data_IF_421833981608
#
_entry.id   IF_421833981608
#
_cell.length_a   1.000
_cell.length_b   1.000
_cell.length_c   1.000
_cell.angle_alpha   90.00
_cell.angle_beta   90.00
_cell.angle_gamma   90.00
#
_symmetry.space_group_name_H-M   'P 1'
#
loop_
_entity.id
_entity.type
_entity.pdbx_description
1 polymer ?
#
# COMPACT_ATOMS: atom_id res chain seq x y z
N UNK A 1 -38.79 53.16 -49.34
CA UNK A 1 -38.45 52.30 -50.01
C UNK A 1 -38.35 51.07 -49.94
N UNK A 2 -39.11 50.13 -49.77
CA UNK A 2 -40.05 49.20 -50.75
C UNK A 2 -39.04 48.27 -51.23
N UNK A 3 -39.59 46.85 -51.68
CA UNK A 3 -40.73 45.95 -50.89
C UNK A 3 -40.44 44.84 -50.95
N UNK A 4 -40.88 43.91 -49.69
CA UNK A 4 -41.04 42.53 -50.60
C UNK A 4 -41.36 41.88 -51.70
N UNK A 5 -41.07 40.56 -51.87
CA UNK A 5 -41.19 39.09 -52.27
C UNK A 5 -41.06 37.82 -51.74
N UNK A 6 -40.92 36.78 -50.82
CA UNK A 6 -42.11 35.84 -50.69
C UNK A 6 -41.88 35.12 -51.62
N UNK A 7 -41.20 33.57 -51.17
CA UNK A 7 -42.26 32.35 -51.40
C UNK A 7 -41.83 31.07 -50.67
N UNK A 8 -43.22 30.61 -50.57
CA UNK A 8 -43.21 29.82 -49.05
C UNK A 8 -43.87 28.91 -49.49
N UNK A 9 -43.43 27.25 -49.51
CA UNK A 9 -44.55 26.25 -49.63
C UNK A 9 -43.69 25.04 -49.62
N UNK A 10 -43.92 24.06 -49.21
CA UNK A 10 -44.59 23.50 -47.62
C UNK A 10 -44.26 21.87 -47.42
N UNK A 11 -43.66 21.53 -46.31
CA UNK A 11 -43.97 20.47 -45.89
C UNK A 11 -45.27 19.26 -46.29
N UNK A 12 -45.43 18.04 -45.61
CA UNK A 12 -44.11 17.08 -44.95
C UNK A 12 -44.77 15.45 -45.91
N UNK A 13 -43.94 14.66 -45.26
CA UNK A 13 -43.70 13.18 -45.54
C UNK A 13 -42.96 12.24 -45.17
N UNK A 14 -43.49 11.96 -44.17
CA UNK A 14 -43.06 10.49 -43.48
C UNK A 14 -43.12 9.13 -44.67
N UNK A 15 -41.52 8.26 -43.89
CA UNK A 15 -41.86 6.65 -44.79
C UNK A 15 -41.30 6.04 -43.74
N UNK A 16 -41.76 5.38 -43.11
CA UNK A 16 -41.84 3.76 -42.18
C UNK A 16 -41.40 2.69 -43.39
N UNK A 17 -40.53 2.32 -43.12
CA UNK A 17 -39.99 1.00 -43.68
C UNK A 17 -39.22 0.50 -43.79
N UNK A 18 -37.88 0.07 -43.48
CA UNK A 18 -38.30 -1.44 -42.85
C UNK A 18 -37.97 -2.54 -43.47
N UNK A 19 -36.95 -3.42 -43.43
CA UNK A 19 -35.95 -4.93 -44.22
C UNK A 19 -34.46 -4.57 -43.73
N UNK A 20 -34.40 -5.50 -43.04
CA UNK A 20 -33.17 -6.05 -42.17
C UNK A 20 -33.55 -7.41 -41.21
N UNK A 21 -33.96 -8.51 -42.01
CA UNK A 21 -33.52 -10.01 -41.57
C UNK A 21 -34.36 -10.81 -42.01
N UNK A 22 -34.06 -11.72 -43.02
CA UNK A 22 -34.74 -13.16 -43.25
C UNK A 22 -34.24 -14.01 -42.08
N UNK A 23 -35.29 -14.65 -41.03
CA UNK A 23 -35.44 -15.90 -40.18
C UNK A 23 -36.37 -16.66 -41.31
N UNK A 24 -35.53 -17.88 -41.07
CA UNK A 24 -37.13 -18.94 -41.45
C UNK A 24 -35.96 -19.85 -40.23
N UNK A 25 -37.43 -20.18 -39.41
CA UNK A 25 -37.54 -21.54 -38.44
C UNK A 25 -38.30 -22.21 -38.84
N UNK A 26 -38.39 -23.48 -38.67
CA UNK A 26 -38.21 -24.11 -37.56
C UNK A 26 -37.87 -25.70 -37.37
N UNK A 27 -37.78 -26.42 -36.12
CA UNK A 27 -37.90 -27.81 -36.13
C UNK A 27 -37.52 -29.30 -36.63
N UNK A 28 -36.83 -29.89 -35.52
CA UNK A 28 -37.16 -30.74 -34.77
C UNK A 28 -35.60 -31.44 -33.77
N UNK A 29 -36.50 -31.95 -32.67
CA UNK A 29 -36.33 -32.77 -31.65
C UNK A 29 -35.23 -33.46 -31.25
N UNK A 30 -34.89 -33.59 -30.28
CA UNK A 30 -34.29 -34.48 -29.18
C UNK A 30 -33.60 -33.83 -27.61
N UNK A 31 -34.39 -35.34 -27.26
CA UNK A 31 -34.80 -35.12 -25.95
C UNK A 31 -33.85 -35.40 -25.19
N UNK A 32 -33.39 -35.22 -23.76
CA UNK A 32 -31.98 -35.49 -22.62
C UNK A 32 -31.83 -36.84 -22.42
N UNK A 33 -30.60 -37.42 -22.00
CA UNK A 33 -30.28 -38.13 -21.18
C UNK A 33 -29.48 -37.79 -19.78
N UNK A 34 -30.49 -38.15 -19.13
CA UNK A 34 -29.82 -38.07 -17.20
C UNK A 34 -28.98 -39.59 -16.86
N UNK A 35 -27.82 -39.08 -15.82
CA UNK A 35 -27.82 -39.66 -14.66
C UNK A 35 -26.21 -39.99 -14.33
N UNK A 36 -25.64 -39.52 -13.45
CA UNK A 36 -24.81 -40.50 -12.83
C UNK A 36 -24.94 -39.39 -11.21
N UNK A 37 -25.28 -39.82 -10.34
CA UNK A 37 -25.12 -39.95 -8.99
C UNK A 37 -24.00 -40.34 -8.33
N UNK A 38 -23.38 -39.96 -6.96
CA UNK A 38 -22.09 -39.88 -6.16
C UNK A 38 -20.93 -39.24 -6.30
N UNK A 39 -20.46 -38.44 -5.13
CA UNK A 39 -20.27 -38.36 -3.30
C UNK A 39 -20.51 -37.44 -2.84
N UNK A 40 -20.83 -37.66 -1.84
CA UNK A 40 -20.66 -36.97 -0.80
C UNK A 40 -19.18 -36.86 0.06
N UNK A 41 -18.57 -36.11 0.29
CA UNK A 41 -17.62 -36.36 1.44
C UNK A 41 -16.13 -35.59 1.11
N UNK A 42 -16.01 -34.55 1.53
CA UNK A 42 -14.81 -33.76 1.55
C UNK A 42 -15.06 -32.49 2.70
N UNK A 43 -14.11 -32.58 3.66
CA UNK A 43 -14.50 -31.75 5.51
C UNK A 43 -14.01 -30.37 4.65
N UNK A 44 -14.52 -29.47 5.12
CA UNK A 44 -14.05 -27.94 5.36
C UNK A 44 -12.23 -27.65 5.71
N UNK A 45 -11.41 -28.18 4.27
CA UNK A 45 -10.11 -27.42 4.50
C UNK A 45 -10.34 -25.75 4.55
N UNK A 46 -9.70 -25.28 5.40
CA UNK A 46 -9.30 -24.20 5.64
C UNK A 46 -8.16 -24.43 4.46
N UNK A 47 -8.18 -24.02 3.13
CA UNK A 47 -7.49 -23.90 2.32
C UNK A 47 -7.34 -22.64 2.00
N UNK A 48 -5.75 -21.92 2.25
CA UNK A 48 -5.79 -20.17 2.37
C UNK A 48 -5.78 -19.68 1.21
N UNK A 49 -6.81 -19.00 1.05
CA UNK A 49 -6.99 -18.08 -0.18
C UNK A 49 -5.96 -16.39 0.11
N UNK A 50 -4.62 -17.31 -0.30
CA UNK A 50 -3.26 -16.51 -0.14
C UNK A 50 -2.99 -16.64 -1.76
N UNK A 51 -2.46 -15.52 -3.29
CA UNK A 51 -1.78 -16.05 -4.26
C UNK A 51 -1.16 -17.16 -4.37
N UNK A 52 -0.63 -17.13 -2.86
CA UNK A 52 0.02 -18.78 -3.48
C UNK A 52 -0.88 -20.59 -3.90
N UNK A 53 -2.40 -20.26 -3.52
CA UNK A 53 -2.92 -21.02 -4.21
C UNK A 53 -3.52 -20.89 -5.42
N UNK A 54 -3.14 -19.69 -5.76
CA UNK A 54 -2.85 -19.91 -7.43
C UNK A 54 -1.44 -20.29 -8.44
N UNK A 55 -2.17 -21.71 -9.37
CA UNK A 55 -0.66 -22.18 -9.87
C UNK A 55 -0.05 -21.37 -10.64
N UNK A 56 0.70 -21.23 -11.14
CA UNK A 56 2.16 -20.56 -11.75
C UNK A 56 1.32 -19.69 -12.74
N UNK A 57 0.15 -20.16 -13.08
CA UNK A 57 -0.70 -18.79 -14.33
C UNK A 57 -1.39 -17.84 -13.43
N UNK A 58 -1.94 -18.81 -12.14
CA UNK A 58 -2.48 -17.15 -11.47
C UNK A 58 -1.65 -16.12 -10.53
N UNK A 59 -0.58 -16.66 -10.52
CA UNK A 59 0.41 -15.49 -9.94
C UNK A 59 1.02 -14.55 -11.12
N UNK A 60 1.55 -15.04 -12.26
CA UNK A 60 1.68 -14.35 -13.45
C UNK A 60 0.60 -13.31 -14.17
N UNK A 61 -0.66 -13.93 -14.13
CA UNK A 61 -1.62 -12.87 -13.92
C UNK A 61 -2.00 -11.66 -13.14
N UNK A 62 -1.86 -12.29 -11.69
CA UNK A 62 -1.73 -11.51 -10.82
C UNK A 62 -1.15 -10.11 -10.79
N UNK A 63 0.63 -10.56 -10.96
CA UNK A 63 1.53 -9.82 -11.69
C UNK A 63 1.63 -8.60 -12.58
N UNK A 64 0.57 -9.41 -13.20
CA UNK A 64 0.34 -8.70 -14.48
C UNK A 64 -0.82 -7.14 -14.60
N UNK A 65 -1.51 -8.38 -13.33
CA UNK A 65 -2.27 -7.00 -12.73
C UNK A 65 -1.69 -5.86 -12.14
N UNK A 66 -1.05 -6.15 -11.54
CA UNK A 66 -0.57 -5.23 -10.29
C UNK A 66 -0.02 -4.51 -11.07
N UNK A 67 0.83 -4.48 -12.00
CA UNK A 67 1.71 -3.80 -12.82
C UNK A 67 0.99 -2.82 -13.67
N UNK A 68 -0.36 -3.16 -14.20
CA UNK A 68 -0.95 -2.66 -14.86
C UNK A 68 -1.88 -1.30 -14.02
N UNK A 69 -2.06 -1.84 -13.18
CA UNK A 69 -2.60 -0.74 -11.92
C UNK A 69 -1.66 0.64 -11.69
N UNK A 70 -0.07 -0.09 -11.18
CA UNK A 70 0.64 0.88 -11.03
C UNK A 70 0.76 2.16 -12.21
N UNK A 71 0.96 1.05 -13.52
CA UNK A 71 1.09 2.30 -14.58
C UNK A 71 -0.03 2.71 -14.85
N UNK A 72 -1.24 2.90 -14.35
CA UNK A 72 -2.65 3.69 -14.72
C UNK A 72 -2.58 4.70 -13.30
N UNK A 73 -2.01 4.17 -12.28
CA UNK A 73 -1.90 5.04 -11.01
C UNK A 73 -0.73 6.60 -11.75
N UNK A 74 0.31 6.07 -12.30
CA UNK A 74 1.28 6.64 -12.42
C UNK A 74 0.79 7.73 -13.58
N UNK A 75 -0.37 7.00 -14.84
CA UNK A 75 -0.72 7.69 -15.57
C UNK A 75 -1.97 9.20 -15.05
N UNK A 76 -2.90 8.31 -13.64
CA UNK A 76 -3.68 9.40 -13.36
C UNK A 76 -2.83 10.85 -12.81
N UNK A 77 -1.38 10.30 -12.11
CA UNK A 77 -1.21 11.57 -11.71
C UNK A 77 -0.43 12.67 -12.62
N UNK A 78 -0.10 11.97 -13.64
CA UNK A 78 0.82 12.68 -14.51
C UNK A 78 -0.69 13.79 -15.47
N UNK A 79 -1.56 13.27 -15.67
CA UNK A 79 -2.59 13.63 -15.83
C UNK A 79 -3.79 14.67 -15.05
N UNK A 80 -3.71 14.46 -13.35
CA UNK A 80 -4.16 15.41 -12.66
C UNK A 80 -3.15 16.58 -12.80
N UNK A 81 -1.62 16.47 -12.76
CA UNK A 81 -0.49 17.59 -12.78
C UNK A 81 -0.69 17.90 -13.73
N UNK A 82 -1.44 17.74 -15.14
CA UNK A 82 -1.43 18.67 -16.38
C UNK A 82 -2.57 19.20 -16.20
N UNK A 83 -3.80 18.75 -15.58
CA UNK A 83 -5.36 19.03 -15.47
C UNK A 83 -5.03 20.29 -14.01
N UNK A 84 -4.18 20.06 -13.41
CA UNK A 84 -3.55 21.39 -12.29
C UNK A 84 -3.32 22.74 -12.83
N UNK A 85 -2.17 22.20 -13.62
CA UNK A 85 -1.50 23.26 -14.62
C UNK A 85 -2.21 23.99 -15.46
N UNK A 86 -2.96 23.41 -16.36
CA UNK A 86 -4.67 23.98 -17.04
C UNK A 86 -5.31 24.90 -16.24
N UNK A 87 -5.54 24.40 -14.78
CA UNK A 87 -6.44 25.29 -14.08
C UNK A 87 -5.84 26.92 -13.55
N UNK A 88 -4.71 26.45 -13.49
CA UNK A 88 -3.60 27.68 -13.08
C UNK A 88 -3.61 28.50 -13.95
N UNK A 89 -3.46 28.21 -15.59
CA UNK A 89 -3.05 28.94 -16.74
C UNK A 89 -4.62 29.97 -16.67
N UNK A 90 -5.86 29.17 -16.86
CA UNK A 90 -7.00 29.65 -16.79
C UNK A 90 -7.49 30.68 -15.68
N UNK A 91 -6.99 30.37 -14.58
CA UNK A 91 -7.28 31.31 -13.28
C UNK A 91 -6.28 32.83 -12.89
N UNK A 92 -5.23 32.19 -14.01
CA UNK A 92 -4.25 33.54 -14.26
C UNK A 92 -4.66 34.57 -14.81
N UNK A 93 -5.53 34.23 -16.01
CA UNK A 93 -5.90 35.06 -17.11
C UNK A 93 -6.05 36.36 -16.73
N UNK A 94 -6.89 36.62 -15.74
CA UNK A 94 -7.61 37.83 -15.36
C UNK A 94 -6.48 38.79 -14.15
N UNK A 95 -5.56 37.99 -13.95
CA UNK A 95 -4.62 38.57 -12.94
C UNK A 95 -3.50 39.32 -13.37
N UNK A 96 -2.85 40.12 -12.33
CA UNK A 96 -1.34 41.07 -12.79
C UNK A 96 -0.28 39.89 -13.01
N UNK A 97 0.84 39.85 -13.68
CA UNK A 97 1.89 39.91 -13.67
C UNK A 97 2.64 39.25 -12.65
N UNK A 98 2.66 40.37 -11.75
CA UNK A 98 2.80 39.95 -10.19
C UNK A 98 1.88 39.20 -9.38
N UNK A 99 0.67 39.14 -9.55
CA UNK A 99 -0.37 38.54 -8.54
C UNK A 99 0.05 36.95 -8.99
N UNK A 100 -0.33 36.72 -10.20
CA UNK A 100 0.40 35.89 -10.95
C UNK A 100 1.75 34.76 -10.51
N UNK A 101 2.94 35.66 -10.13
CA UNK A 101 3.89 35.40 -9.91
C UNK A 101 4.08 35.09 -8.14
N UNK A 102 3.52 36.23 -7.54
CA UNK A 102 3.33 35.54 -6.31
C UNK A 102 2.10 34.44 -5.80
N UNK A 103 0.91 34.08 -6.71
CA UNK A 103 0.32 32.92 -6.25
C UNK A 103 0.90 31.51 -7.03
N UNK A 104 1.64 31.63 -8.26
CA UNK A 104 2.60 30.35 -8.16
C UNK A 104 3.64 29.77 -7.10
N UNK A 105 4.23 31.15 -6.62
CA UNK A 105 5.39 30.80 -5.69
C UNK A 105 4.69 30.60 -4.52
N UNK A 106 3.29 30.98 -3.93
CA UNK A 106 2.99 30.10 -2.44
C UNK A 106 2.68 28.83 -2.95
N UNK A 107 2.22 28.56 -4.23
CA UNK A 107 1.45 27.13 -4.58
C UNK A 107 2.77 26.51 -4.74
N UNK A 108 3.70 26.25 -5.19
CA UNK A 108 4.83 25.78 -5.22
C UNK A 108 5.73 25.85 -3.98
N UNK A 109 5.34 26.84 -3.03
CA UNK A 109 5.95 26.44 -1.72
C UNK A 109 5.10 25.51 -0.48
N UNK A 110 4.01 25.35 -0.85
CA UNK A 110 2.68 24.64 -0.45
C UNK A 110 2.74 23.48 -0.93
N UNK A 111 2.74 23.14 -2.30
CA UNK A 111 3.26 21.69 -3.02
C UNK A 111 4.98 21.23 -2.57
N UNK A 112 5.45 21.63 -2.47
CA UNK A 112 6.83 21.74 -2.61
C UNK A 112 7.26 20.93 -0.50
N UNK A 113 6.28 21.78 0.22
CA UNK A 113 6.23 21.21 1.59
C UNK A 113 5.28 20.33 1.41
N UNK A 114 4.31 20.16 0.76
CA UNK A 114 3.68 18.83 1.26
C UNK A 114 4.27 17.76 1.22
N UNK A 115 4.85 17.66 -0.06
CA UNK A 115 5.84 16.37 -1.15
C UNK A 115 6.82 16.00 -0.07
N UNK A 116 7.66 17.09 1.02
CA UNK A 116 8.27 16.68 2.20
C UNK A 116 8.12 16.10 2.87
N UNK A 117 6.45 16.71 3.40
CA UNK A 117 6.10 15.91 4.30
C UNK A 117 5.24 14.42 4.17
N UNK A 118 4.65 14.35 3.34
CA UNK A 118 3.95 12.89 2.84
C UNK A 118 6.11 12.08 2.33
N UNK A 119 6.97 12.05 2.04
CA UNK A 119 7.64 11.40 1.96
C UNK A 119 8.94 11.49 3.39
N UNK A 120 8.54 12.16 4.30
CA UNK A 120 8.77 12.00 5.50
C UNK A 120 7.93 10.52 6.07
N UNK A 121 6.61 10.74 5.73
CA UNK A 121 5.41 10.24 6.25
C UNK A 121 5.63 8.54 6.15
N UNK A 122 6.05 8.14 4.26
CA UNK A 122 6.25 7.44 4.03
C UNK A 122 7.57 6.64 4.38
N UNK A 123 8.59 7.19 4.06
CA UNK A 123 10.15 6.64 5.06
C UNK A 123 9.26 6.45 6.23
N UNK A 124 8.94 6.80 7.25
CA UNK A 124 9.08 6.27 8.36
C UNK A 124 7.99 5.06 8.59
N UNK A 125 6.99 5.01 7.71
CA UNK A 125 5.95 4.26 7.34
C UNK A 125 6.84 2.79 7.11
N UNK A 126 7.28 3.07 5.97
CA UNK A 126 8.08 1.74 5.44
C UNK A 126 9.25 1.29 6.33
N UNK A 127 10.04 2.55 7.27
CA UNK A 127 11.03 1.29 7.97
C UNK A 127 10.28 0.62 9.57
N UNK A 128 9.00 1.71 9.96
CA UNK A 128 8.31 1.08 10.70
C UNK A 128 7.92 -0.50 10.41
N UNK A 129 7.25 -0.65 9.25
CA UNK A 129 6.90 -2.20 8.78
C UNK A 129 7.55 -3.23 8.54
N UNK A 130 9.06 -2.78 8.13
CA UNK A 130 10.47 -3.39 7.74
C UNK A 130 11.07 -3.69 8.96
N UNK A 131 11.05 -2.64 10.01
CA UNK A 131 11.27 -3.10 11.56
C UNK A 131 11.87 -4.36 12.31
N UNK A 132 10.59 -5.18 12.15
CA UNK A 132 10.70 -6.94 12.71
C UNK A 132 10.82 -7.75 11.42
N UNK A 133 11.19 -7.03 10.28
CA UNK A 133 11.43 -8.19 9.07
C UNK A 133 12.60 -8.37 8.20
N UNK A 134 12.91 -7.43 8.21
CA UNK A 134 14.34 -6.99 7.90
C UNK A 134 15.17 -6.96 8.98
N UNK A 135 16.61 -7.29 8.53
CA UNK A 135 17.77 -7.09 9.75
C UNK A 135 18.30 -5.69 9.79
N UNK A 136 18.63 -4.80 8.61
CA UNK A 136 18.10 -3.51 8.40
C UNK A 136 17.14 -3.09 8.37
N UNK A 137 16.09 -2.10 9.17
CA UNK A 137 14.88 -1.48 8.15
C UNK A 137 15.14 -0.60 7.52
N UNK A 138 15.96 0.32 7.16
CA UNK A 138 16.44 1.07 6.11
C UNK A 138 17.52 0.71 4.54
N UNK A 139 17.62 -0.65 4.79
CA UNK A 139 17.35 -1.55 3.30
C UNK A 139 16.18 -1.30 2.60
N UNK A 140 14.77 -1.52 3.38
CA UNK A 140 13.52 -1.36 2.40
C UNK A 140 13.25 0.28 1.60
N UNK A 141 14.23 1.27 2.19
CA UNK A 141 14.30 2.60 1.38
C UNK A 141 15.13 2.33 0.51
N UNK A 142 16.28 1.46 0.35
CA UNK A 142 17.04 1.07 -1.10
C UNK A 142 16.66 0.45 -1.43
N UNK A 143 15.98 -0.66 -1.88
CA UNK A 143 14.82 -1.71 -2.55
C UNK A 143 13.80 -1.06 -3.08
N UNK A 144 12.76 -0.47 -1.84
CA UNK A 144 11.67 0.06 -2.18
C UNK A 144 11.65 1.36 -3.31
N UNK A 145 10.36 1.15 -4.09
CA UNK A 145 10.24 2.99 -5.11
C UNK A 145 9.33 3.64 -3.64
N UNK A 146 9.55 4.62 -3.34
CA UNK A 146 9.19 5.07 -2.19
C UNK A 146 7.46 5.83 -2.75
N UNK A 147 7.89 6.23 -3.75
CA UNK A 147 7.09 6.90 -4.92
C UNK A 147 5.75 6.10 -5.52
N UNK A 148 6.26 4.65 -5.39
CA UNK A 148 4.91 3.89 -5.98
C UNK A 148 3.75 4.17 -4.81
N UNK A 149 3.64 4.34 -3.78
CA UNK A 149 3.35 4.80 -2.21
C UNK A 149 2.54 5.70 -2.55
N UNK A 150 1.32 6.15 -1.72
CA UNK A 150 0.34 6.81 -1.78
C UNK A 150 0.63 7.60 -0.05
N UNK A 151 0.25 8.79 0.36
CA UNK A 151 -0.24 9.19 1.43
C UNK A 151 -1.75 10.16 1.32
N UNK A 152 -2.50 9.10 1.66
CA UNK A 152 -3.80 9.86 1.48
C UNK A 152 -4.24 11.31 2.05
N UNK A 153 -5.45 11.75 1.88
CA UNK A 153 -5.60 13.27 2.22
C UNK A 153 -5.75 13.62 3.44
N UNK A 154 -6.14 12.57 4.79
CA UNK A 154 -5.79 12.42 5.80
C UNK A 154 -4.80 12.24 6.59
N UNK A 155 -3.69 11.87 5.94
CA UNK A 155 -2.06 11.78 6.16
C UNK A 155 -1.88 10.21 6.17
N UNK A 156 -2.95 9.12 5.78
CA UNK A 156 -3.30 7.91 6.38
C UNK A 156 -2.39 6.98 4.77
N UNK A 157 -1.69 6.11 5.31
CA UNK A 157 -0.97 5.04 4.16
C UNK A 157 -1.24 4.10 4.25
N UNK A 158 -1.33 3.39 3.02
CA UNK A 158 -1.98 1.47 3.01
C UNK A 158 -0.86 0.88 3.61
N UNK A 159 -1.13 0.29 4.78
CA UNK A 159 -0.41 -0.60 5.46
C UNK A 159 -0.28 -1.71 4.86
N UNK A 160 -1.25 -2.10 4.49
CA UNK A 160 -1.32 -3.65 3.88
C UNK A 160 -0.42 -3.55 2.41
N UNK A 161 -0.03 -2.71 1.38
CA UNK A 161 0.45 -2.56 0.18
C UNK A 161 1.81 -2.26 0.74
N UNK A 162 2.51 -1.87 1.74
CA UNK A 162 3.65 -1.69 2.36
C UNK A 162 3.81 -2.95 2.64
N UNK A 163 3.63 -3.56 3.57
CA UNK A 163 3.53 -4.58 4.09
C UNK A 163 3.86 -6.17 3.00
N UNK A 164 3.10 -6.14 1.61
CA UNK A 164 3.02 -6.92 0.75
C UNK A 164 4.55 -6.42 -0.37
N UNK A 165 4.41 -5.37 -0.38
CA UNK A 165 5.62 -4.96 -1.08
C UNK A 165 6.79 -5.45 0.02
N UNK A 166 6.88 -5.74 1.11
CA UNK A 166 8.16 -5.93 2.28
C UNK A 166 8.23 -7.43 1.93
N UNK A 167 6.92 -7.85 2.07
CA UNK A 167 6.83 -9.48 1.61
C UNK A 167 7.63 -10.06 0.44
N UNK A 168 7.21 -9.54 -0.75
CA UNK A 168 7.95 -9.45 -2.20
C UNK A 168 9.35 -9.17 -1.85
N UNK A 169 9.70 -8.05 -1.49
CA UNK A 169 11.35 -7.84 -1.32
C UNK A 169 11.96 -8.98 -0.82
N UNK A 170 11.71 -9.92 0.46
CA UNK A 170 11.97 -10.69 1.19
C UNK A 170 12.05 -11.99 0.02
N UNK A 171 11.08 -12.43 -0.54
CA UNK A 171 11.22 -13.60 -1.48
C UNK A 171 11.87 -13.32 -2.48
N UNK A 172 12.66 -11.82 -2.93
CA UNK A 172 13.79 -11.58 -4.03
C UNK A 172 14.60 -11.83 -3.06
N UNK A 173 14.88 -11.34 -2.07
CA UNK A 173 16.28 -10.37 -1.40
C UNK A 173 16.56 -11.73 -0.31
N UNK A 174 16.58 -12.41 -0.04
CA UNK A 174 16.46 -13.25 1.10
C UNK A 174 17.08 -13.21 2.41
N UNK A 175 18.11 -12.50 1.85
CA UNK A 175 19.90 -12.09 2.41
C UNK A 175 19.22 -11.11 3.52
N UNK A 176 18.19 -10.11 2.96
CA UNK A 176 17.62 -8.95 4.02
C UNK A 176 16.75 -9.27 5.21
N UNK A 177 16.73 -10.40 5.23
CA UNK A 177 15.69 -10.92 6.11
C UNK A 177 15.98 -10.51 7.73
N UNK A 178 15.88 -10.52 8.74
CA UNK A 178 16.48 -10.31 10.05
C UNK A 178 16.19 -11.70 10.15
N UNK A 179 17.44 -12.10 11.01
CA UNK A 179 18.04 -13.28 11.89
C UNK A 179 17.75 -13.08 13.07
N UNK A 180 16.52 -13.96 13.60
CA UNK A 180 15.41 -13.88 14.84
C UNK A 180 16.20 -13.10 15.95
N UNK A 181 16.36 -12.00 15.70
CA UNK A 181 17.26 -10.87 17.41
C UNK A 181 16.33 -9.95 17.52
N UNK A 182 15.60 -9.72 18.66
CA UNK A 182 14.64 -8.36 19.07
C UNK A 182 15.17 -7.42 19.01
N UNK A 183 14.90 -6.47 18.09
CA UNK A 183 15.75 -5.10 17.99
C UNK A 183 15.95 -4.44 19.62
N UNK A 184 17.01 -4.39 20.04
CA UNK A 184 16.90 -4.19 21.40
C UNK A 184 17.14 -2.50 21.65
N UNK A 185 16.00 -1.88 21.41
CA UNK A 185 15.93 -0.10 21.65
C UNK A 185 16.20 -0.01 23.34
N UNK A 186 17.85 0.40 23.01
CA UNK A 186 18.72 0.58 24.37
C UNK A 186 17.91 2.26 24.75
N UNK A 187 16.94 2.17 25.07
CA UNK A 187 16.25 3.68 26.02
C UNK A 187 17.07 3.65 26.97
N UNK A 188 18.43 4.84 26.49
CA UNK A 188 18.70 5.40 27.48
C UNK A 188 18.68 6.64 28.08
N UNK A 189 17.29 5.61 29.41
CA UNK A 189 16.92 6.31 30.53
C UNK A 189 17.16 5.19 31.62
N UNK A 190 18.00 4.40 31.30
CA UNK A 190 18.05 3.27 32.93
C UNK A 190 19.61 2.92 33.21
N UNK A 191 19.83 3.40 34.62
CA UNK A 191 21.64 2.83 35.06
C UNK A 191 20.88 1.50 35.37
N UNK A 192 21.43 0.45 33.52
CA UNK A 192 21.33 -0.69 33.83
C UNK A 192 22.00 -1.78 34.87
N UNK A 193 21.66 -2.62 35.42
CA UNK A 193 22.21 -3.52 36.46
C UNK A 193 23.08 -4.15 35.22
N UNK A 194 24.85 -3.65 35.62
CA UNK A 194 25.73 -4.23 34.78
C UNK A 194 25.77 -5.57 34.15
N UNK A 195 25.96 -6.24 33.52
CA UNK A 195 25.19 -7.36 32.65
C UNK A 195 26.13 -8.90 33.50
N UNK A 196 25.04 -9.53 34.20
CA UNK A 196 25.52 -10.62 34.93
C UNK A 196 25.00 -10.64 36.78
N UNK A 197 24.69 -8.92 36.76
CA UNK A 197 24.20 -9.07 38.49
C UNK A 197 22.85 -9.24 38.40
N UNK A 198 22.40 -9.77 39.46
CA UNK A 198 20.83 -10.09 39.98
C UNK A 198 20.09 -8.90 40.63
N UNK A 199 19.17 -8.28 40.37
CA UNK A 199 17.69 -7.12 41.29
C UNK A 199 17.87 -7.23 42.61
N UNK A 200 17.36 -6.49 43.02
CA UNK A 200 16.36 -6.83 44.36
C UNK A 200 14.95 -8.29 43.83
N UNK A 201 14.29 -7.42 42.95
CA UNK A 201 13.43 -7.97 42.50
C UNK A 201 13.72 -9.90 42.43
N UNK A 202 14.48 -10.23 41.94
CA UNK A 202 15.06 -11.28 41.48
C UNK A 202 15.40 -12.25 42.55
N UNK A 203 16.01 -11.50 43.81
CA UNK A 203 16.38 -11.95 44.68
C UNK A 203 15.49 -12.38 45.88
N UNK A 204 13.82 -11.99 45.48
CA UNK A 204 12.27 -12.47 45.92
C UNK A 204 12.35 -13.47 45.73
N UNK A 205 12.20 -14.18 45.24
CA UNK A 205 11.98 -15.68 44.43
C UNK A 205 12.99 -16.83 44.76
N UNK A 206 14.26 -16.38 45.27
CA UNK A 206 15.66 -17.34 45.59
C UNK A 206 15.55 -17.54 46.99
N UNK A 207 15.85 -18.86 46.83
CA UNK A 207 15.76 -19.83 48.36
C UNK A 207 17.52 -19.23 49.11
N UNK A 208 17.56 -18.80 50.14
CA UNK A 208 18.43 -18.63 50.92
C UNK A 208 20.02 -18.93 50.17
N UNK A 209 20.07 -20.43 50.19
CA UNK A 209 21.22 -21.19 49.70
C UNK A 209 21.56 -20.54 47.95
N UNK A 210 20.72 -20.54 46.92
CA UNK A 210 20.82 -19.83 45.85
C UNK A 210 21.41 -18.28 46.06
N UNK A 211 20.82 -17.76 47.27
CA UNK A 211 21.56 -16.19 47.12
C UNK A 211 22.96 -16.16 47.95
N UNK A 212 23.10 -17.28 48.32
CA UNK A 212 24.50 -17.16 49.21
C UNK A 212 25.62 -18.13 47.82
N UNK A 213 25.21 -18.99 46.77
CA UNK A 213 25.85 -18.95 45.60
C UNK A 213 26.16 -17.86 45.05
N UNK A 214 24.49 -17.25 44.35
CA UNK A 214 25.21 -16.05 44.24
C UNK A 214 26.01 -14.82 44.57
N UNK A 215 26.16 -14.46 45.63
CA UNK A 215 26.81 -14.00 46.77
C UNK A 215 28.56 -14.32 46.30
N UNK A 216 28.70 -15.67 46.50
CA UNK A 216 29.99 -16.10 46.17
C UNK A 216 30.17 -16.10 44.69
N UNK A 217 29.57 -16.51 44.15
CA UNK A 217 29.78 -16.13 42.47
C UNK A 217 29.95 -14.06 41.74
N UNK A 218 29.69 -13.66 42.68
CA UNK A 218 30.03 -12.18 42.53
C UNK A 218 28.95 -11.54 41.54
N UNK A 219 27.32 -12.29 41.63
CA UNK A 219 26.32 -11.73 40.95
C UNK A 219 25.45 -10.39 41.66
N UNK A 220 25.85 -9.94 43.18
CA UNK A 220 24.61 -9.12 44.03
C UNK A 220 25.63 -8.11 44.00
N UNK A 221 26.80 -7.82 43.84
CA UNK A 221 27.71 -6.59 43.91
C UNK A 221 26.83 -5.58 43.63
N UNK A 222 26.20 -5.30 42.98
CA UNK A 222 25.54 -4.13 42.45
C UNK A 222 24.26 -4.23 43.61
N UNK A 223 23.54 -4.92 44.27
CA UNK A 223 22.35 -4.92 45.33
C UNK A 223 23.37 -4.35 46.27
N UNK A 224 24.54 -4.96 46.64
CA UNK A 224 25.41 -4.64 47.60
C UNK A 224 26.54 -3.56 48.04
N UNK A 225 26.32 -2.58 46.63
CA UNK A 225 26.99 -1.17 46.26
C UNK A 225 28.62 -1.41 46.29
N UNK A 226 28.54 -2.47 45.54
CA UNK A 226 30.43 -2.81 45.55
C UNK A 226 30.71 -2.29 44.19
N UNK A 227 29.94 -2.35 43.41
CA UNK A 227 30.32 -1.68 41.73
C UNK A 227 30.48 -0.29 42.11
N UNK A 228 31.39 0.22 41.45
CA UNK A 228 32.21 1.65 41.48
C UNK A 228 31.93 1.99 40.10
#
# INVERSE_FOLDING_TARGET
MNDTTANATAEPGQNDGGAGSPNPDPAHGGKPAEGAEGTEGAEGGEGGDGPDSLGDKGKKALDAMKAKERAARAKARELEQQLAEMKAQLEGNDKTPDEQALEAARREAATEAARKANERILRSEIRAAAAKRLADPADALVHLNVDDFEVGDDGEVDGEEISDAITELLKKKPYLAAQGGTPSFDSARGKGTPKGQLTRADLKGMSAKEINAARKAGRLDAVLGKLK
#
